data_IF_855104616787
#
_entry.id   IF_855104616787
#
_cell.length_a   1.000
_cell.length_b   1.000
_cell.length_c   1.000
_cell.angle_alpha   90.00
_cell.angle_beta   90.00
_cell.angle_gamma   90.00
#
_symmetry.space_group_name_H-M   'P 1'
#
loop_
_entity.id
_entity.type
_entity.pdbx_description
1 polymer ?
#
# COMPACT_ATOMS: atom_id res chain seq x y z
N UNK A 1 10.27 15.92 -13.80
CA UNK A 1 9.87 14.39 -13.14
C UNK A 1 9.19 13.77 -14.59
N UNK A 2 8.77 12.35 -14.69
CA UNK A 2 8.51 11.80 -15.44
C UNK A 2 7.02 11.76 -15.16
N UNK A 3 5.98 10.93 -15.46
CA UNK A 3 4.30 10.92 -15.32
C UNK A 3 4.55 9.66 -13.90
N UNK A 4 4.82 8.75 -14.26
CA UNK A 4 5.06 7.89 -13.43
C UNK A 4 5.49 8.05 -11.71
N UNK A 5 6.78 9.02 -11.60
CA UNK A 5 7.64 9.39 -10.89
C UNK A 5 6.41 10.63 -10.16
N UNK A 6 5.82 10.98 -10.49
CA UNK A 6 4.22 12.15 -10.39
C UNK A 6 3.17 11.31 -9.82
N UNK A 7 3.18 10.31 -9.79
CA UNK A 7 1.98 9.22 -9.65
C UNK A 7 2.34 8.81 -8.15
N UNK A 8 4.02 8.33 -8.21
CA UNK A 8 4.35 7.55 -7.03
C UNK A 8 4.36 8.79 -6.18
N UNK A 9 4.70 9.83 -6.41
CA UNK A 9 4.74 11.20 -5.10
C UNK A 9 3.35 11.39 -4.70
N UNK A 10 2.38 11.83 -5.67
CA UNK A 10 0.88 11.80 -5.39
C UNK A 10 0.63 10.64 -4.10
N UNK A 11 0.91 9.42 -4.34
CA UNK A 11 0.41 8.29 -3.58
C UNK A 11 0.95 8.42 -2.40
N UNK A 12 2.42 9.34 -2.81
CA UNK A 12 3.40 9.30 -1.11
C UNK A 12 2.43 10.32 0.34
N UNK A 13 1.85 11.65 -0.80
CA UNK A 13 1.12 12.53 -0.24
C UNK A 13 -0.54 11.69 0.26
N UNK A 14 -1.16 10.73 -0.81
CA UNK A 14 -2.33 10.61 -0.26
C UNK A 14 -2.30 9.54 1.37
N UNK A 15 -1.15 9.07 1.26
CA UNK A 15 -0.76 7.94 3.00
C UNK A 15 -1.51 9.16 4.05
N UNK A 16 -0.77 9.99 3.68
CA UNK A 16 -1.09 10.80 4.87
C UNK A 16 -3.13 11.40 5.42
N UNK A 17 -2.97 11.34 3.90
CA UNK A 17 -4.75 12.07 4.35
C UNK A 17 -5.52 10.51 4.30
N UNK A 18 -5.28 9.57 3.26
CA UNK A 18 -5.64 8.24 4.46
C UNK A 18 -5.91 8.51 5.64
N UNK A 19 -4.42 8.80 6.62
CA UNK A 19 -4.43 8.24 7.97
C UNK A 19 -5.46 9.34 8.37
N UNK A 20 -5.61 9.92 8.25
CA UNK A 20 -6.30 11.81 8.87
C UNK A 20 -7.82 10.99 8.81
N UNK A 21 -7.88 10.78 7.86
CA UNK A 21 -9.83 10.19 7.59
C UNK A 21 -9.98 8.93 8.40
N UNK A 22 -9.04 7.88 8.53
CA UNK A 22 -8.97 7.20 9.56
C UNK A 22 -9.19 7.01 10.63
N UNK A 23 -8.39 7.94 11.56
CA UNK A 23 -8.12 7.81 12.77
C UNK A 23 -8.78 9.64 13.36
N UNK A 24 -8.29 10.27 12.85
CA UNK A 24 -8.81 11.43 13.00
C UNK A 24 -10.52 11.98 13.32
N UNK A 25 -10.50 11.60 11.63
CA UNK A 25 -12.23 12.15 11.82
C UNK A 25 -13.31 11.37 12.90
N UNK A 26 -13.62 12.07 13.10
CA UNK A 26 -14.40 11.13 13.97
C UNK A 26 -16.02 10.83 13.44
N UNK A 27 -16.78 11.54 11.69
CA UNK A 27 -18.17 11.23 11.39
C UNK A 27 -17.90 10.04 10.78
N UNK A 28 -19.35 9.56 10.64
CA UNK A 28 -19.23 8.86 9.62
C UNK A 28 -18.71 8.58 8.47
N UNK A 29 -18.33 9.29 7.65
CA UNK A 29 -18.19 9.55 6.70
C UNK A 29 -16.08 9.17 6.27
N UNK A 30 -15.48 9.10 7.68
CA UNK A 30 -14.42 9.30 7.24
C UNK A 30 -13.55 8.00 6.75
N UNK A 31 -14.41 6.56 7.32
CA UNK A 31 -13.46 5.98 7.57
C UNK A 31 -14.30 5.39 5.66
N UNK A 32 -15.32 5.86 4.92
CA UNK A 32 -15.64 6.13 3.88
C UNK A 32 -14.39 6.47 3.03
N UNK A 33 -14.11 7.68 2.88
CA UNK A 33 -13.51 8.74 1.96
C UNK A 33 -12.21 7.57 2.41
N UNK A 34 -11.42 7.70 3.37
CA UNK A 34 -10.37 6.64 3.47
C UNK A 34 -10.23 5.47 2.77
N UNK A 35 -11.07 4.83 2.32
CA UNK A 35 -11.41 3.64 1.49
C UNK A 35 -11.59 4.17 -0.01
N UNK A 36 -11.76 5.03 -0.01
CA UNK A 36 -12.07 5.76 -1.57
C UNK A 36 -10.48 5.91 -1.69
N UNK A 37 -10.06 6.48 -1.07
CA UNK A 37 -8.77 7.31 -0.81
C UNK A 37 -7.78 5.59 -1.59
N UNK A 38 -7.77 5.31 -0.42
CA UNK A 38 -6.80 3.69 -0.64
C UNK A 38 -6.97 3.07 -2.15
N UNK A 39 -8.38 3.24 -2.27
CA UNK A 39 -8.85 2.27 -3.73
C UNK A 39 -7.76 2.93 -4.99
N UNK A 40 -8.07 4.62 -4.69
CA UNK A 40 -7.50 5.42 -5.50
C UNK A 40 -5.78 4.97 -5.90
N UNK A 41 -5.46 4.84 -4.45
CA UNK A 41 -4.23 5.08 -4.48
C UNK A 41 -3.53 3.73 -4.61
N UNK A 42 -3.84 2.56 -4.53
CA UNK A 42 -3.66 0.98 -5.24
C UNK A 42 -4.30 0.89 -6.95
N UNK A 43 -5.16 1.55 -7.88
CA UNK A 43 -4.78 1.66 -8.27
C UNK A 43 -3.72 2.54 -9.76
N UNK A 44 -3.28 3.58 -8.51
CA UNK A 44 -2.74 4.66 -9.03
C UNK A 44 -1.01 3.94 -9.08
N UNK A 45 -1.07 3.32 -8.22
CA UNK A 45 0.23 2.01 -8.27
C UNK A 45 0.57 0.99 -9.44
N UNK A 46 -0.80 0.88 -10.32
CA UNK A 46 -0.84 -0.14 -11.00
C UNK A 46 -0.48 0.62 -12.13
N UNK A 47 -1.36 1.84 -12.21
CA UNK A 47 -0.93 2.35 -14.00
C UNK A 47 0.27 3.17 -13.44
N UNK A 48 1.05 3.50 -12.71
CA UNK A 48 2.65 3.91 -12.30
C UNK A 48 3.25 2.83 -13.10
N UNK A 49 3.27 1.84 -12.48
CA UNK A 49 3.77 0.16 -13.26
C UNK A 49 3.71 0.46 -14.64
N UNK A 50 2.80 0.42 -15.25
CA UNK A 50 2.53 0.10 -16.67
C UNK A 50 2.76 1.50 -17.06
N UNK A 51 2.90 2.59 -16.82
CA UNK A 51 3.40 3.36 -17.53
C UNK A 51 4.50 3.48 -17.69
N UNK A 52 5.47 3.25 -16.50
CA UNK A 52 7.11 2.96 -16.43
C UNK A 52 7.28 2.21 -17.14
N UNK A 53 6.74 0.76 -17.48
CA UNK A 53 7.28 -0.35 -18.56
C UNK A 53 6.96 0.42 -19.89
N UNK A 54 5.87 0.35 -20.22
CA UNK A 54 5.34 1.01 -21.49
C UNK A 54 6.17 2.27 -22.44
N UNK A 55 6.46 3.14 -21.54
CA UNK A 55 6.61 4.29 -21.97
C UNK A 55 8.69 4.41 -21.68
N UNK A 56 9.31 3.25 -20.89
CA UNK A 56 10.59 3.21 -20.72
C UNK A 56 11.01 4.77 -19.96
N UNK A 57 9.94 4.51 -19.28
CA UNK A 57 10.02 5.89 -18.03
C UNK A 57 10.61 5.38 -16.51
N UNK A 58 11.16 4.27 -16.76
CA UNK A 58 11.93 3.97 -15.32
C UNK A 58 13.44 4.20 -15.33
N UNK A 59 12.96 5.45 -14.15
CA UNK A 59 14.31 5.77 -13.05
C UNK A 59 14.51 5.13 -12.21
N UNK A 60 15.71 5.60 -11.72
CA UNK A 60 16.82 5.24 -10.17
C UNK A 60 15.56 5.72 -8.87
N UNK A 61 15.19 7.31 -9.29
CA UNK A 61 14.00 7.77 -8.32
C UNK A 61 12.65 6.61 -8.05
N UNK A 62 12.36 6.66 -9.11
CA UNK A 62 11.08 5.59 -9.40
C UNK A 62 10.97 4.26 -8.89
N UNK A 63 12.76 3.25 -9.14
CA UNK A 63 12.78 2.38 -8.70
C UNK A 63 12.67 2.40 -6.65
N UNK A 64 13.94 3.53 -6.31
CA UNK A 64 13.80 3.62 -5.16
C UNK A 64 12.30 4.01 -4.15
N UNK A 65 11.61 4.50 -4.81
CA UNK A 65 10.30 5.16 -4.15
C UNK A 65 9.20 4.05 -4.48
N UNK A 66 8.91 3.55 -5.49
CA UNK A 66 7.48 2.63 -5.52
C UNK A 66 7.79 1.77 -4.06
N UNK A 67 8.58 0.54 -4.35
CA UNK A 67 8.44 -0.45 -2.89
C UNK A 67 8.08 0.63 -1.78
N UNK A 68 8.70 1.85 -1.46
CA UNK A 68 8.59 2.52 -0.23
C UNK A 68 7.26 2.98 0.00
N UNK A 69 6.71 3.99 -1.17
CA UNK A 69 5.40 4.14 -1.75
C UNK A 69 4.19 3.24 -0.73
N UNK A 70 4.80 1.84 -2.00
CA UNK A 70 3.51 0.84 -1.46
C UNK A 70 3.42 0.42 -0.16
N UNK A 71 4.87 -0.02 0.62
CA UNK A 71 4.90 -0.38 1.95
C UNK A 71 4.41 0.90 2.98
N UNK A 72 4.29 2.27 2.24
CA UNK A 72 3.99 2.95 3.35
C UNK A 72 2.27 2.69 3.43
N UNK A 73 1.94 2.81 2.44
CA UNK A 73 0.46 2.56 2.08
C UNK A 73 -0.42 1.76 3.37
N UNK A 74 0.24 0.58 2.85
CA UNK A 74 -0.53 -1.37 3.04
C UNK A 74 -0.03 -0.65 4.68
N UNK A 75 1.25 -0.32 5.20
CA UNK A 75 1.48 -0.32 6.56
C UNK A 75 0.49 0.58 7.29
N UNK A 76 0.01 1.55 6.52
CA UNK A 76 -0.79 2.80 7.41
C UNK A 76 -2.01 2.33 7.44
N UNK A 77 -2.79 1.30 6.33
CA UNK A 77 -3.97 0.55 6.23
C UNK A 77 -4.13 -0.27 7.13
N UNK A 78 -2.99 -0.98 7.34
CA UNK A 78 -3.03 -2.48 8.51
C UNK A 78 -2.96 -1.61 10.19
N UNK A 79 -2.14 -0.75 10.13
CA UNK A 79 -1.78 -0.30 11.57
C UNK A 79 -3.13 0.92 11.56
N UNK A 80 -4.18 1.48 10.83
CA UNK A 80 -5.45 2.28 11.03
C UNK A 80 -6.29 0.74 11.62
N UNK A 81 -6.54 -0.41 10.57
CA UNK A 81 -7.05 -1.16 11.16
C UNK A 81 -6.91 -1.89 12.47
N UNK A 82 -5.88 -2.08 13.04
CA UNK A 82 -5.45 -2.15 14.19
C UNK A 82 -5.87 -1.19 15.33
N UNK A 83 -5.89 0.05 15.32
CA UNK A 83 -6.14 1.28 15.78
C UNK A 83 -8.10 1.38 15.97
N UNK A 84 -8.43 0.60 15.05
CA UNK A 84 -9.79 0.01 14.57
C UNK A 84 -10.58 -0.80 15.31
N UNK A 85 -9.75 -1.26 15.76
CA UNK A 85 -9.86 -2.89 16.48
C UNK A 85 -10.23 -3.91 15.43
N UNK A 86 -10.03 -4.00 14.55
CA UNK A 86 -11.06 -4.86 13.27
C UNK A 86 -9.60 -5.46 12.94
N UNK A 87 -8.37 -5.73 13.31
CA UNK A 87 -7.66 -7.12 13.13
C UNK A 87 -6.94 -6.98 14.64
N UNK A 88 -5.92 -8.25 14.80
CA UNK A 88 -5.08 -7.70 16.39
C UNK A 88 -3.90 -7.69 15.87
N UNK A 89 -2.78 -6.83 16.49
CA UNK A 89 -1.79 -6.47 16.31
C UNK A 89 -0.62 -7.40 16.01
N UNK A 90 -1.19 -8.29 16.52
CA UNK A 90 0.16 -9.60 16.23
C UNK A 90 -0.11 -10.20 15.04
N UNK A 91 -1.09 -10.10 14.18
CA UNK A 91 -1.16 -10.21 12.80
C UNK A 91 -1.01 -9.53 12.37
N UNK A 92 -0.51 -8.08 12.09
CA UNK A 92 0.26 -7.19 11.77
C UNK A 92 1.44 -7.45 11.80
N UNK A 93 1.56 -7.38 13.16
CA UNK A 93 3.59 -7.77 13.51
C UNK A 93 3.67 -8.71 12.39
N UNK A 94 2.96 -9.92 12.51
CA UNK A 94 3.61 -11.00 11.56
C UNK A 94 4.03 -10.57 10.14
N UNK A 95 2.62 -9.75 9.83
CA UNK A 95 2.68 -9.62 7.89
C UNK A 95 3.95 -8.56 7.86
N UNK A 96 4.10 -7.69 8.69
CA UNK A 96 5.31 -6.64 8.45
C UNK A 96 6.59 -6.91 8.54
N UNK A 97 6.33 -7.86 9.44
CA UNK A 97 7.78 -8.95 9.73
C UNK A 97 8.24 -9.31 8.73
N UNK A 98 7.77 -10.11 7.86
CA UNK A 98 7.51 -10.99 6.66
C UNK A 98 8.18 -10.21 5.84
N UNK A 99 7.22 -8.95 5.50
CA UNK A 99 7.23 -8.12 4.67
C UNK A 99 8.93 -7.13 4.33
N UNK A 100 9.25 -6.83 4.79
CA UNK A 100 10.37 -6.54 5.90
C UNK A 100 11.79 -7.11 5.57
N UNK A 101 11.03 -8.81 6.14
CA UNK A 101 12.73 -9.57 6.08
C UNK A 101 12.86 -9.91 4.69
N UNK A 102 11.52 -10.33 3.79
CA UNK A 102 11.91 -10.01 2.19
C UNK A 102 12.60 -9.39 1.53
N UNK A 103 11.83 -8.13 2.17
CA UNK A 103 12.93 -6.75 1.24
C UNK A 103 14.23 -6.65 1.76
N UNK A 104 14.54 -6.98 2.94
CA UNK A 104 15.61 -7.13 3.16
C UNK A 104 16.63 -8.08 2.63
N UNK A 105 16.22 -8.91 3.06
CA UNK A 105 16.91 -10.05 2.04
C UNK A 105 16.81 -9.76 0.13
N UNK A 106 16.19 -9.26 -0.22
CA UNK A 106 16.14 -8.49 -1.87
C UNK A 106 17.62 -7.75 -2.14
N UNK A 107 17.37 -6.48 -1.00
CA UNK A 107 18.62 -5.59 -1.18
C UNK A 107 20.02 -5.90 -1.13
N UNK A 108 20.25 -6.95 0.04
CA UNK A 108 21.41 -7.86 -0.02
C UNK A 108 21.82 -8.76 -0.89
N UNK A 109 20.69 -9.09 -1.61
CA UNK A 109 20.96 -10.10 -2.69
C UNK A 109 21.47 -9.03 -4.28
N UNK A 110 20.67 -8.19 -3.96
CA UNK A 110 21.01 -6.75 -5.23
C UNK A 110 22.68 -6.53 -5.02
N UNK A 111 22.55 -5.84 -3.26
CA UNK A 111 24.05 -5.82 -3.07
C UNK A 111 25.08 -6.37 -3.48
N UNK A 112 24.96 -7.86 -3.70
CA UNK A 112 25.94 -8.90 -3.70
C UNK A 112 25.97 -9.01 -5.65
N UNK A 113 25.05 -8.41 -6.29
CA UNK A 113 25.08 -8.61 -7.75
C UNK A 113 23.79 -9.74 -8.19
N UNK A 114 23.14 -10.11 -7.14
CA UNK A 114 22.13 -10.78 -7.47
C UNK A 114 20.42 -10.58 -7.22
N UNK A 115 20.04 -10.37 -8.39
CA UNK A 115 18.51 -9.89 -8.71
C UNK A 115 17.70 -11.30 -8.47
N UNK A 116 16.76 -11.39 -7.31
CA UNK A 116 16.31 -11.78 -6.44
C UNK A 116 14.49 -11.38 -7.48
N UNK A 117 14.27 -12.09 -8.32
CA UNK A 117 13.05 -11.55 -8.85
C UNK A 117 11.79 -11.92 -8.33
N UNK A 118 10.66 -10.91 -8.13
CA UNK A 118 9.17 -11.36 -7.35
C UNK A 118 9.05 -12.86 -8.12
N UNK A 119 8.59 -13.81 -7.59
CA UNK A 119 7.65 -14.93 -7.79
C UNK A 119 6.76 -14.58 -7.84
N UNK A 120 5.86 -15.64 -8.74
CA UNK A 120 4.25 -16.13 -9.02
C UNK A 120 3.64 -15.94 -7.55
N UNK A 121 3.64 -16.42 -6.83
CA UNK A 121 3.54 -16.60 -5.60
C UNK A 121 3.64 -15.14 -5.12
N UNK A 122 4.89 -14.64 -4.66
CA UNK A 122 4.78 -12.86 -4.28
C UNK A 122 3.69 -12.27 -4.89
N UNK A 123 3.86 -12.04 -6.31
CA UNK A 123 2.34 -11.25 -6.84
C UNK A 123 0.94 -11.67 -6.49
N UNK A 124 1.01 -12.94 -6.16
CA UNK A 124 -0.49 -13.24 -5.79
C UNK A 124 -0.51 -12.67 -4.25
N UNK A 125 0.28 -12.88 -3.49
CA UNK A 125 0.39 -12.62 -1.98
C UNK A 125 -0.19 -11.09 -2.02
N UNK A 126 0.73 -10.06 -2.85
CA UNK A 126 0.25 -8.88 -2.87
C UNK A 126 -1.37 -8.75 -3.09
N UNK A 127 -1.21 -9.39 -4.26
CA UNK A 127 -3.16 -9.32 -4.86
C UNK A 127 -4.18 -9.43 -3.91
N UNK A 128 -3.41 -10.73 -3.07
CA UNK A 128 -4.01 -10.72 -1.86
C UNK A 128 -4.68 -9.64 -0.78
N UNK A 129 -3.39 -9.22 -0.47
CA UNK A 129 -3.40 -8.43 1.25
C UNK A 129 -4.31 -7.36 0.56
N UNK A 130 -4.04 -6.48 -1.17
CA UNK A 130 -4.41 -5.94 -1.59
C UNK A 130 -6.06 -5.63 -1.60
N UNK A 131 -6.73 -6.79 -1.67
CA UNK A 131 -7.86 -7.13 -1.97
C UNK A 131 -8.59 -7.29 -0.25
N UNK A 132 -7.86 -7.90 0.35
CA UNK A 132 -8.44 -7.96 1.76
C UNK A 132 -8.46 -7.11 2.69
N UNK A 133 -7.36 -6.27 2.46
CA UNK A 133 -7.64 -4.76 3.41
C UNK A 133 -8.55 -3.69 2.41
N UNK A 134 -8.50 -4.20 1.21
CA UNK A 134 -10.12 -3.50 0.11
C UNK A 134 -11.51 -3.96 1.22
N UNK A 135 -11.48 -5.11 1.56
CA UNK A 135 -12.55 -5.83 1.73
C UNK A 135 -12.94 -5.03 3.39
N UNK A 136 -11.87 -5.49 3.96
CA UNK A 136 -12.08 -4.89 5.05
C UNK A 136 -12.34 -3.55 5.37
N UNK A 137 -11.88 -2.63 4.67
CA UNK A 137 -12.24 -1.41 4.73
C UNK A 137 -13.89 -1.32 4.31
N UNK A 138 -14.21 -1.54 3.08
CA UNK A 138 -15.31 -1.69 3.16
C UNK A 138 -16.36 -2.09 3.82
N UNK A 139 -16.52 -3.35 4.77
CA UNK A 139 -17.00 -3.87 5.53
C UNK A 139 -17.27 -2.82 6.94
N UNK A 140 -16.22 -1.76 7.26
CA UNK A 140 -16.02 -1.48 8.22
C UNK A 140 -16.77 0.23 7.82
N UNK A 141 -16.78 0.52 6.81
CA UNK A 141 -17.64 1.56 5.76
C UNK A 141 -19.41 0.82 5.92
N UNK A 142 -19.49 0.16 5.61
CA UNK A 142 -21.00 -0.56 5.85
C UNK A 142 -21.29 -0.49 7.18
N UNK A 143 -20.51 -0.73 8.67
CA UNK A 143 -21.20 -0.59 9.84
C UNK A 143 -21.18 0.67 10.14
N UNK A 144 -20.85 1.81 9.46
CA UNK A 144 -20.44 3.09 10.53
C UNK A 144 -22.24 3.56 9.20
N UNK A 145 -22.38 2.87 8.60
CA UNK A 145 -23.24 3.53 8.11
C UNK A 145 -24.89 3.42 8.80
N UNK A 146 -25.45 4.59 9.03
CA UNK A 146 -26.66 4.37 9.70
C UNK A 146 -27.97 3.69 9.28
N UNK A 147 -28.62 2.76 9.62
CA UNK A 147 -29.27 1.92 8.99
C UNK A 147 -30.59 2.47 9.42
#
# INVERSE_FOLDING_TARGET
MNLANKLTLLRIFLVPLFVIFMILDSNYYGVIIATIIFIIASITDKIDGYIARSRNQITTFGKFMDPLADKLLVTAALVSLVQLNVIPAWAVIIILSREFAVTGLRTIAAAEGKVIAASNWGKLKTVFQMLSIILLLIVESIKIIPT
#
